data_IF_779354159046
#
_entry.id   IF_779354159046
#
_cell.length_a   1.000
_cell.length_b   1.000
_cell.length_c   1.000
_cell.angle_alpha   90.00
_cell.angle_beta   90.00
_cell.angle_gamma   90.00
#
_symmetry.space_group_name_H-M   'P 1'
#
loop_
_entity.id
_entity.type
_entity.pdbx_description
1 polymer ?
#
# COMPACT_ATOMS: atom_id res chain seq x y z
N UNK A 1 3.04 16.91 16.58
CA UNK A 1 1.43 16.99 17.02
C UNK A 1 1.13 16.17 18.52
N UNK A 2 1.86 14.90 19.06
CA UNK A 2 1.38 14.70 20.01
C UNK A 2 1.61 15.16 21.34
N UNK A 3 3.46 15.74 21.09
CA UNK A 3 3.81 16.40 21.87
C UNK A 3 3.26 17.67 22.29
N UNK A 4 2.50 18.64 21.37
CA UNK A 4 2.26 19.35 21.60
C UNK A 4 1.13 19.41 22.06
N UNK A 5 0.29 18.61 21.83
CA UNK A 5 -0.80 17.59 22.46
C UNK A 5 -1.15 17.27 24.21
N UNK A 6 -0.07 16.94 24.43
CA UNK A 6 0.24 16.84 25.75
C UNK A 6 0.63 17.65 26.52
N UNK A 7 1.37 19.13 26.29
CA UNK A 7 1.94 20.27 26.10
C UNK A 7 0.73 21.06 26.82
N UNK A 8 -0.45 21.16 25.87
CA UNK A 8 -1.40 21.14 25.79
C UNK A 8 -2.60 20.83 27.08
N UNK A 9 -2.66 19.51 27.20
CA UNK A 9 -3.74 18.53 28.39
C UNK A 9 -3.17 18.95 29.51
N UNK A 10 -1.64 19.09 29.68
CA UNK A 10 -0.75 19.16 31.49
C UNK A 10 -0.30 20.95 31.25
N UNK A 11 -0.95 21.81 30.57
CA UNK A 11 -0.70 23.51 30.88
C UNK A 11 -1.47 24.12 31.21
N UNK A 12 -2.95 23.16 31.72
CA UNK A 12 -4.16 23.36 32.48
C UNK A 12 -3.88 23.01 34.00
N UNK A 13 -4.41 24.49 34.83
CA UNK A 13 -4.47 24.53 36.32
C UNK A 13 -4.32 22.96 37.33
N UNK A 14 -3.52 22.47 37.69
CA UNK A 14 -3.08 20.96 38.05
C UNK A 14 -3.79 20.77 39.44
N UNK A 15 -4.95 20.79 39.46
CA UNK A 15 -6.10 19.78 40.01
C UNK A 15 -5.96 18.52 40.25
N UNK A 16 -6.08 17.89 38.37
CA UNK A 16 -6.37 16.38 39.00
C UNK A 16 -4.98 15.51 39.33
N UNK A 17 -5.32 15.50 40.44
CA UNK A 17 -4.15 14.37 40.91
C UNK A 17 -4.61 13.13 39.81
N UNK A 18 -3.52 12.75 39.05
CA UNK A 18 -2.91 11.74 38.07
C UNK A 18 -3.01 10.67 38.24
N UNK A 19 -3.40 9.73 39.28
CA UNK A 19 -2.98 8.17 39.55
C UNK A 19 -2.32 7.80 38.48
N UNK A 20 -1.41 6.68 38.29
CA UNK A 20 -0.91 5.94 37.31
C UNK A 20 -0.90 5.83 36.00
N UNK A 21 -1.75 7.18 35.34
CA UNK A 21 -2.36 7.04 34.30
C UNK A 21 -1.85 8.14 33.83
N UNK A 22 -0.40 8.95 33.76
CA UNK A 22 0.65 9.67 33.03
C UNK A 22 0.32 9.09 31.61
N UNK A 23 -0.76 10.14 30.38
CA UNK A 23 -0.08 9.78 28.76
C UNK A 23 1.03 10.20 28.28
N UNK A 24 2.21 8.99 28.39
CA UNK A 24 3.42 9.67 27.95
C UNK A 24 3.26 9.22 26.37
N UNK A 25 3.58 10.77 25.19
CA UNK A 25 3.30 10.77 24.11
C UNK A 25 4.78 10.42 23.57
N UNK A 26 5.76 10.27 24.48
CA UNK A 26 7.33 9.38 23.56
C UNK A 26 7.01 8.15 23.57
N UNK A 27 6.90 7.15 25.10
CA UNK A 27 6.32 5.49 25.38
C UNK A 27 5.10 5.35 24.49
N UNK A 28 3.87 6.14 24.63
CA UNK A 28 2.77 5.59 23.80
C UNK A 28 2.18 6.05 22.38
N UNK A 29 3.79 6.46 21.83
CA UNK A 29 3.51 6.74 19.95
C UNK A 29 3.04 5.68 19.33
N UNK A 30 1.61 5.69 19.11
CA UNK A 30 1.00 4.56 18.14
C UNK A 30 1.75 5.33 17.10
N UNK A 31 2.71 4.31 15.91
CA UNK A 31 3.08 4.48 15.17
C UNK A 31 1.82 4.06 14.06
N UNK A 32 1.89 5.19 12.96
CA UNK A 32 0.71 5.09 12.26
C UNK A 32 0.11 3.69 11.65
N UNK A 33 -0.97 3.28 11.82
CA UNK A 33 -1.40 2.31 11.23
C UNK A 33 -1.79 2.33 9.78
N UNK A 34 -1.23 2.92 8.80
CA UNK A 34 -0.67 2.87 7.64
C UNK A 34 0.56 2.03 7.52
N UNK A 35 1.75 2.81 8.08
CA UNK A 35 2.75 2.43 8.09
C UNK A 35 3.25 0.77 8.69
N UNK A 36 2.02 0.68 9.57
CA UNK A 36 2.18 -1.11 9.96
C UNK A 36 1.33 -1.83 9.24
N UNK A 37 0.12 -1.55 8.36
CA UNK A 37 -0.19 -1.68 7.03
C UNK A 37 1.45 -1.95 6.11
N UNK A 38 2.04 -0.85 5.75
CA UNK A 38 2.83 -1.28 4.68
C UNK A 38 3.98 -2.44 5.66
N UNK A 39 4.06 -2.48 6.44
CA UNK A 39 5.07 -3.61 7.18
C UNK A 39 4.80 -5.17 6.99
N UNK A 40 3.17 -4.72 7.47
CA UNK A 40 2.44 -6.23 7.08
C UNK A 40 2.58 -6.54 5.65
N UNK A 41 2.05 -5.32 4.44
CA UNK A 41 2.21 -5.64 3.13
C UNK A 41 3.51 -6.70 2.62
N UNK A 42 4.66 -5.80 2.71
CA UNK A 42 5.93 -6.54 3.05
C UNK A 42 6.47 -7.37 3.03
N UNK A 43 6.09 -7.72 4.52
CA UNK A 43 6.43 -9.63 5.62
C UNK A 43 5.82 -10.44 4.22
N UNK A 44 4.27 -10.05 3.63
CA UNK A 44 3.48 -11.02 2.94
C UNK A 44 4.43 -10.77 1.30
N UNK A 45 4.79 -10.05 1.13
CA UNK A 45 5.67 -9.88 -0.43
C UNK A 45 6.88 -10.37 -0.09
N UNK A 46 7.34 -10.86 1.39
CA UNK A 46 9.19 -10.87 1.55
C UNK A 46 8.76 -12.64 1.46
N UNK A 47 7.65 -13.18 2.28
CA UNK A 47 7.45 -14.86 2.31
C UNK A 47 6.93 -15.26 0.25
N UNK A 48 6.76 -14.38 -0.46
CA UNK A 48 6.54 -14.54 -1.87
C UNK A 48 8.09 -13.99 -2.81
N UNK A 49 9.27 -14.10 -1.75
CA UNK A 49 10.39 -13.10 -2.90
C UNK A 49 10.30 -12.29 -3.81
N UNK A 50 9.12 -11.45 -3.35
CA UNK A 50 8.43 -10.19 -3.75
C UNK A 50 8.56 -8.91 -3.18
N UNK A 51 9.62 -8.72 -2.22
CA UNK A 51 10.01 -7.90 -1.48
C UNK A 51 10.88 -7.28 -2.19
N UNK A 52 10.63 -6.13 -2.57
CA UNK A 52 11.25 -4.80 -3.26
C UNK A 52 12.14 -4.24 -1.75
N UNK A 53 13.25 -4.43 -1.87
CA UNK A 53 14.19 -3.69 -1.16
C UNK A 53 14.13 -2.16 -1.88
N UNK A 54 13.82 -1.24 -0.80
CA UNK A 54 14.31 0.32 -1.51
C UNK A 54 16.20 0.26 -1.92
N UNK A 55 16.49 0.94 -3.18
CA UNK A 55 17.72 0.88 -3.81
C UNK A 55 18.58 1.26 -2.13
N UNK A 56 19.31 0.26 -2.35
CA UNK A 56 20.41 0.80 -0.98
C UNK A 56 20.20 2.17 -1.19
N UNK A 57 20.53 2.81 -0.10
CA UNK A 57 20.81 4.39 -0.22
C UNK A 57 22.80 4.37 -0.23
N UNK A 58 23.33 4.14 -1.37
CA UNK A 58 24.75 5.18 -1.72
C UNK A 58 24.14 5.95 -1.79
N UNK A 59 24.08 6.84 -0.52
CA UNK A 59 23.77 8.33 0.12
C UNK A 59 25.29 8.40 -0.32
N UNK A 60 25.69 8.73 -1.61
CA UNK A 60 27.05 9.45 -1.91
C UNK A 60 26.16 11.09 -2.01
N UNK A 61 26.55 11.90 -0.08
CA UNK A 61 26.45 12.84 0.02
C UNK A 61 27.55 14.28 -1.37
N UNK A 62 26.49 14.24 -2.47
CA UNK A 62 27.50 14.91 -3.17
C UNK A 62 26.13 15.31 -3.94
N UNK A 63 25.60 16.23 -3.03
CA UNK A 63 25.03 18.08 -3.58
C UNK A 63 25.98 18.82 -3.07
N UNK A 64 27.27 18.83 -4.03
CA UNK A 64 28.40 19.97 -3.92
C UNK A 64 27.29 21.38 -3.83
N UNK A 65 27.82 22.49 -3.36
CA UNK A 65 27.25 23.87 -3.01
C UNK A 65 26.38 24.19 -4.72
N UNK A 66 25.34 24.41 -4.16
CA UNK A 66 24.32 24.92 -5.51
C UNK A 66 24.30 26.27 -5.44
N UNK A 67 25.09 26.83 -6.73
CA UNK A 67 25.30 28.48 -6.93
C UNK A 67 23.93 29.02 -6.77
N UNK A 68 23.47 29.82 -5.69
CA UNK A 68 22.53 30.54 -5.57
C UNK A 68 22.67 31.61 -6.40
N UNK A 69 22.06 31.15 -7.87
CA UNK A 69 21.73 32.43 -9.00
C UNK A 69 21.24 33.66 -8.27
N UNK A 70 21.78 34.70 -8.38
CA UNK A 70 21.29 36.01 -7.89
C UNK A 70 19.87 36.53 -8.33
N UNK A 71 18.66 37.47 -7.51
CA UNK A 71 17.81 37.51 -8.14
C UNK A 71 17.65 38.20 -9.45
N UNK A 72 16.62 37.86 -10.28
CA UNK A 72 16.56 38.13 -11.72
C UNK A 72 15.60 39.29 -11.12
N UNK A 73 16.30 40.51 -12.05
CA UNK A 73 15.17 42.16 -11.86
C UNK A 73 14.03 42.00 -12.52
N UNK A 74 13.15 42.16 -11.95
CA UNK A 74 10.98 42.15 -12.92
C UNK A 74 11.14 43.39 -13.90
N UNK A 75 10.99 43.27 -15.32
CA UNK A 75 10.61 44.01 -15.84
C UNK A 75 9.48 44.33 -15.85
N UNK A 76 8.89 45.93 -15.59
CA UNK A 76 7.69 46.34 -15.62
C UNK A 76 7.13 46.03 -17.00
N UNK A 77 5.47 45.65 -16.85
CA UNK A 77 4.71 45.08 -17.97
C UNK A 77 4.34 46.90 -18.47
N UNK A 78 3.60 47.11 -19.77
CA UNK A 78 3.41 48.79 -20.21
C UNK A 78 1.32 48.04 -19.86
N UNK A 79 1.33 49.32 -19.32
CA UNK A 79 -0.51 49.43 -18.90
C UNK A 79 -0.93 49.31 -20.22
N UNK A 80 -2.49 49.09 -20.72
CA UNK A 80 -3.49 49.51 -21.46
C UNK A 80 -3.76 50.65 -21.42
N UNK A 81 -4.50 51.12 -22.63
CA UNK A 81 -5.43 52.08 -22.93
C UNK A 81 -6.30 51.78 -23.49
N UNK A 82 -7.93 51.69 -23.22
CA UNK A 82 -8.96 51.63 -23.18
C UNK A 82 -9.59 52.65 -24.81
N UNK A 83 -10.65 52.15 -26.04
CA UNK A 83 -11.61 52.75 -26.30
C UNK A 83 -11.30 53.33 -27.74
N UNK A 84 -11.34 52.54 -28.51
CA UNK A 84 -12.74 53.31 -29.67
C UNK A 84 -12.23 52.78 -31.02
N UNK A 85 -13.98 52.24 -31.64
CA UNK A 85 -14.19 51.61 -33.03
C UNK A 85 -14.61 52.57 -34.19
N UNK A 86 -14.54 52.51 -35.56
CA UNK A 86 -15.26 50.94 -35.93
C UNK A 86 -14.46 50.40 -37.48
N UNK A 87 -14.86 49.24 -37.77
CA UNK A 87 -15.25 47.87 -38.72
C UNK A 87 -15.10 48.70 -40.10
N UNK A 88 -14.95 47.85 -41.65
CA UNK A 88 -15.28 46.61 -41.47
C UNK A 88 -14.66 45.59 -42.17
N UNK A 89 -15.00 43.99 -41.97
CA UNK A 89 -16.03 42.87 -42.32
C UNK A 89 -15.10 42.64 -43.55
N UNK A 90 -15.36 41.13 -44.01
CA UNK A 90 -15.39 40.12 -44.05
C UNK A 90 -15.82 38.92 -43.78
N UNK A 91 -17.22 38.13 -43.41
CA UNK A 91 -17.11 36.80 -42.69
C UNK A 91 -17.23 35.73 -43.64
N UNK A 92 -17.08 34.62 -43.26
CA UNK A 92 -17.50 33.56 -43.47
C UNK A 92 -17.93 32.71 -42.18
N UNK A 93 -18.63 32.34 -41.76
CA UNK A 93 -19.31 31.43 -40.29
C UNK A 93 -19.64 29.69 -40.75
N UNK A 94 -19.08 29.18 -39.63
CA UNK A 94 -19.36 27.91 -39.40
C UNK A 94 -19.65 27.89 -37.99
N UNK A 95 -20.89 27.59 -37.52
CA UNK A 95 -21.63 27.14 -35.89
C UNK A 95 -21.18 26.56 -34.85
N UNK A 96 -20.89 27.15 -33.68
CA UNK A 96 -21.38 27.02 -32.07
C UNK A 96 -21.74 25.31 -32.20
N UNK A 97 -21.08 24.42 -31.61
CA UNK A 97 -21.68 23.44 -30.45
C UNK A 97 -21.43 23.33 -29.43
N UNK A 98 -22.17 23.96 -27.98
CA UNK A 98 -22.13 23.42 -27.01
C UNK A 98 -21.55 22.31 -26.80
N UNK A 99 -20.61 21.91 -25.94
CA UNK A 99 -20.90 20.53 -25.31
C UNK A 99 -20.02 21.01 -23.85
N UNK A 100 -20.86 20.95 -22.37
CA UNK A 100 -20.35 21.38 -21.30
C UNK A 100 -19.89 19.84 -20.99
N UNK A 101 -18.51 20.07 -20.66
CA UNK A 101 -17.92 18.91 -20.51
C UNK A 101 -17.16 18.98 -19.54
N UNK A 102 -16.91 18.68 -17.86
CA UNK A 102 -16.59 18.98 -16.53
C UNK A 102 -15.41 18.11 -17.12
N UNK A 103 -14.21 18.29 -17.23
CA UNK A 103 -13.05 17.39 -17.00
C UNK A 103 -12.90 17.29 -15.98
N UNK A 104 -12.64 16.27 -15.18
CA UNK A 104 -12.67 15.69 -13.83
C UNK A 104 -11.30 15.12 -13.40
N UNK A 105 -10.61 16.20 -12.85
CA UNK A 105 -9.27 15.98 -12.50
C UNK A 105 -9.43 14.56 -11.61
N UNK A 106 -9.00 13.62 -11.85
CA UNK A 106 -8.86 12.26 -11.26
C UNK A 106 -7.46 12.74 -10.31
N UNK A 107 -7.83 13.32 -8.77
CA UNK A 107 -6.95 13.59 -7.88
C UNK A 107 -6.61 12.33 -7.16
N UNK A 108 -5.86 11.68 -8.07
CA UNK A 108 -5.23 10.33 -7.31
C UNK A 108 -4.35 10.65 -5.89
N UNK A 109 -4.35 10.29 -5.42
CA UNK A 109 -3.69 11.20 -3.63
C UNK A 109 -2.23 10.42 -3.62
N UNK A 110 -1.55 11.13 -3.92
CA UNK A 110 -0.09 11.09 -3.77
C UNK A 110 1.03 10.65 -2.84
N UNK A 111 0.03 10.19 -1.81
CA UNK A 111 0.66 9.73 -0.43
C UNK A 111 1.77 8.85 -0.54
N UNK A 112 3.30 9.80 -0.38
CA UNK A 112 4.72 8.67 -0.65
C UNK A 112 4.70 8.71 0.68
N UNK A 113 4.37 6.62 1.49
CA UNK A 113 4.75 6.29 2.21
C UNK A 113 6.24 5.57 1.92
N UNK A 114 6.82 6.59 2.59
CA UNK A 114 8.64 6.29 2.76
C UNK A 114 8.42 4.57 3.51
N UNK A 115 9.42 4.26 3.11
CA UNK A 115 10.05 2.84 3.58
C UNK A 115 10.25 2.54 4.99
N UNK A 116 9.43 1.85 5.50
CA UNK A 116 9.96 1.68 7.24
C UNK A 116 11.35 0.68 7.22
N UNK A 117 12.24 1.85 8.05
CA UNK A 117 13.05 1.16 8.05
C UNK A 117 13.31 -0.40 8.69
N UNK A 118 13.73 -1.14 9.00
CA UNK A 118 13.82 -2.52 9.67
C UNK A 118 15.22 -2.04 10.97
N UNK A 119 13.70 -1.60 11.34
CA UNK A 119 14.90 -1.43 12.95
C UNK A 119 14.76 -2.96 13.75
N UNK A 120 14.85 -3.63 13.68
CA UNK A 120 15.12 -4.72 14.93
C UNK A 120 15.53 -4.92 15.68
N UNK A 121 15.23 -4.58 16.59
CA UNK A 121 15.79 -4.24 18.22
C UNK A 121 16.42 -5.67 18.94
N UNK A 122 17.28 -6.39 17.92
CA UNK A 122 17.63 -7.38 19.07
C UNK A 122 18.53 -7.10 19.96
N UNK A 123 17.57 -6.90 21.38
CA UNK A 123 18.16 -7.06 22.58
C UNK A 123 18.66 -8.38 23.14
N UNK A 124 19.82 -8.85 22.97
CA UNK A 124 20.18 -10.22 23.78
C UNK A 124 20.89 -9.93 25.15
N UNK A 125 20.33 -10.28 25.93
CA UNK A 125 20.49 -10.44 27.20
C UNK A 125 20.94 -11.91 27.53
N UNK A 126 22.08 -12.03 28.06
CA UNK A 126 22.97 -13.47 28.52
C UNK A 126 22.41 -13.19 29.80
N UNK A 127 21.88 -14.50 30.85
CA UNK A 127 22.02 -14.63 32.02
C UNK A 127 21.93 -16.05 32.06
N UNK A 128 23.35 -16.63 32.37
CA UNK A 128 23.22 -18.07 32.42
C UNK A 128 22.60 -18.67 33.98
N UNK A 129 22.04 -19.33 34.03
CA UNK A 129 22.15 -20.56 35.27
C UNK A 129 22.14 -22.26 34.60
N UNK A 130 23.08 -23.08 34.78
CA UNK A 130 23.24 -24.69 34.62
C UNK A 130 23.76 -25.09 35.80
N UNK A 131 23.87 -26.20 36.01
CA UNK A 131 23.06 -27.38 35.72
C UNK A 131 22.31 -28.77 36.29
N UNK A 132 22.11 -29.76 35.03
CA UNK A 132 21.48 -31.09 35.90
C UNK A 132 21.05 -31.34 34.54
N UNK A 133 21.63 -32.20 33.53
CA UNK A 133 22.33 -33.50 33.22
C UNK A 133 21.52 -34.49 32.80
N UNK A 134 22.22 -35.01 31.59
CA UNK A 134 21.92 -36.45 31.31
C UNK A 134 20.94 -36.27 29.95
N UNK A 135 21.38 -36.82 28.67
CA UNK A 135 22.39 -37.43 27.40
C UNK A 135 22.53 -37.38 26.44
N UNK A 136 23.00 -37.89 25.41
CA UNK A 136 23.45 -36.87 24.18
C UNK A 136 23.48 -37.37 22.90
N UNK A 137 24.53 -36.31 22.07
CA UNK A 137 24.58 -36.72 20.66
C UNK A 137 23.56 -36.52 19.31
N UNK A 138 23.87 -36.13 18.24
CA UNK A 138 24.90 -36.02 17.80
C UNK A 138 24.94 -35.07 16.18
N UNK A 139 25.83 -34.08 16.13
CA UNK A 139 26.36 -33.68 14.81
C UNK A 139 25.80 -32.77 13.80
N UNK A 140 26.24 -31.44 13.87
CA UNK A 140 26.89 -30.45 12.82
C UNK A 140 26.64 -30.97 11.21
N UNK A 141 25.95 -30.75 10.44
CA UNK A 141 26.34 -30.83 9.09
C UNK A 141 25.69 -29.77 7.96
N UNK A 142 27.00 -29.10 8.08
CA UNK A 142 26.59 -28.04 6.40
C UNK A 142 27.20 -29.21 5.17
N UNK A 143 26.41 -29.30 4.46
CA UNK A 143 26.95 -28.96 3.11
C UNK A 143 26.04 -28.38 2.25
N UNK A 144 26.89 -28.01 1.40
CA UNK A 144 26.43 -27.37 -0.28
C UNK A 144 26.35 -28.78 -1.31
N UNK A 145 24.92 -29.19 -1.52
CA UNK A 145 25.08 -29.03 -3.02
C UNK A 145 23.44 -28.64 -3.68
N UNK A 146 23.10 -28.66 -4.74
CA UNK A 146 22.68 -28.21 -5.23
C UNK A 146 21.17 -29.67 -5.83
N UNK A 147 19.83 -29.52 -5.75
CA UNK A 147 19.48 -30.52 -5.91
C UNK A 147 17.86 -31.42 -5.22
N UNK A 148 17.25 -29.94 -5.01
CA UNK A 148 16.32 -30.43 -3.97
C UNK A 148 15.77 -29.46 -3.18
N UNK A 149 15.48 -28.59 -4.22
CA UNK A 149 14.05 -27.05 -4.02
C UNK A 149 12.73 -27.69 -3.90
N UNK A 150 12.55 -27.97 -2.71
CA UNK A 150 10.75 -28.00 -1.89
C UNK A 150 10.15 -27.71 -3.13
N UNK A 151 9.32 -29.41 -3.34
CA UNK A 151 8.02 -29.35 -3.92
C UNK A 151 6.93 -28.21 -3.59
N UNK A 152 6.98 -28.04 -2.49
CA UNK A 152 5.81 -27.43 -1.55
C UNK A 152 5.67 -25.85 -2.05
N UNK A 153 6.39 -25.48 -2.93
CA UNK A 153 6.38 -23.98 -3.01
C UNK A 153 6.60 -23.36 -4.64
N UNK A 154 6.31 -24.94 -5.45
CA UNK A 154 6.62 -24.40 -7.05
C UNK A 154 5.70 -23.30 -7.21
N UNK A 155 4.78 -23.25 -6.85
CA UNK A 155 3.72 -22.33 -7.69
C UNK A 155 4.23 -20.72 -6.98
N UNK A 156 4.73 -20.63 -5.89
CA UNK A 156 4.96 -19.60 -5.57
C UNK A 156 6.12 -18.77 -6.15
N UNK A 157 7.12 -19.92 -6.70
CA UNK A 157 8.26 -19.70 -7.48
C UNK A 157 7.63 -18.88 -8.71
N UNK A 158 6.45 -20.02 -9.43
CA UNK A 158 6.39 -19.35 -10.55
C UNK A 158 5.90 -18.14 -10.58
N UNK A 159 4.99 -17.53 -9.56
CA UNK A 159 4.12 -15.97 -9.82
C UNK A 159 5.64 -15.41 -9.57
N UNK A 160 6.52 -15.57 -8.94
CA UNK A 160 7.50 -14.78 -8.67
C UNK A 160 8.79 -14.42 -10.38
N UNK A 161 8.73 -15.30 -11.39
CA UNK A 161 8.96 -15.63 -12.62
C UNK A 161 7.94 -14.55 -13.19
N UNK A 162 6.64 -15.11 -13.26
CA UNK A 162 6.10 -13.92 -13.85
C UNK A 162 6.06 -12.86 -13.62
N UNK A 163 6.10 -12.22 -12.28
CA UNK A 163 5.83 -11.09 -11.86
C UNK A 163 7.15 -10.09 -12.22
N UNK A 164 8.69 -10.70 -12.44
CA UNK A 164 9.90 -10.26 -13.15
C UNK A 164 9.45 -10.22 -14.35
N UNK A 165 9.34 -11.50 -14.89
CA UNK A 165 8.64 -11.19 -16.61
C UNK A 165 7.77 -9.81 -16.69
N UNK A 166 6.68 -9.54 -15.65
CA UNK A 166 5.27 -8.47 -16.60
C UNK A 166 6.65 -7.36 -15.87
N UNK A 167 7.38 -6.84 -14.91
CA UNK A 167 8.09 -6.00 -14.32
C UNK A 167 9.02 -5.76 -15.57
N UNK A 168 9.60 -6.66 -16.69
CA UNK A 168 10.86 -6.29 -17.32
C UNK A 168 9.86 -5.88 -18.53
N UNK A 169 8.67 -6.60 -18.91
CA UNK A 169 7.74 -5.69 -20.21
C UNK A 169 7.16 -4.42 -19.86
N UNK A 170 6.86 -3.73 -18.57
CA UNK A 170 6.72 -2.99 -17.67
C UNK A 170 7.54 -1.90 -18.41
N UNK A 171 8.60 -2.06 -17.72
CA UNK A 171 10.29 -1.47 -17.77
C UNK A 171 10.65 -0.76 -19.34
N UNK A 172 10.07 -1.80 -19.97
CA UNK A 172 10.80 -1.55 -21.57
C UNK A 172 9.43 -0.83 -22.31
N UNK A 173 8.55 -1.30 -22.00
CA UNK A 173 7.58 0.12 -22.79
C UNK A 173 7.80 1.39 -22.24
N UNK A 174 7.68 1.91 -20.80
CA UNK A 174 7.89 2.77 -20.40
C UNK A 174 9.15 3.08 -20.25
N UNK A 175 10.07 3.06 -21.05
CA UNK A 175 11.58 3.15 -21.22
C UNK A 175 11.69 4.24 -21.75
N UNK A 176 11.28 5.15 -23.17
CA UNK A 176 11.32 5.70 -23.75
C UNK A 176 10.38 6.61 -24.47
N UNK A 177 9.77 7.61 -24.88
CA UNK A 177 9.10 8.44 -25.70
C UNK A 177 8.17 7.78 -26.71
N UNK A 178 9.09 7.16 -27.53
CA UNK A 178 8.47 6.16 -28.57
C UNK A 178 8.12 4.69 -28.25
N UNK A 179 8.53 4.12 -27.14
CA UNK A 179 7.92 3.38 -26.59
C UNK A 179 6.15 3.50 -26.18
N UNK A 180 6.42 4.77 -25.15
CA UNK A 180 5.03 4.75 -24.67
C UNK A 180 4.36 5.50 -25.90
N UNK A 181 4.57 6.21 -26.81
CA UNK A 181 4.01 6.55 -28.32
C UNK A 181 3.59 5.13 -28.99
N UNK A 182 4.39 4.10 -28.71
CA UNK A 182 3.40 2.71 -29.53
C UNK A 182 2.62 2.18 -28.79
N UNK A 183 2.77 1.95 -27.45
CA UNK A 183 1.96 1.51 -26.26
C UNK A 183 0.64 2.25 -26.92
N UNK A 184 -0.02 3.71 -27.06
CA UNK A 184 -0.70 4.17 -27.27
C UNK A 184 -1.00 4.54 -29.08
N UNK A 185 -0.20 3.95 -29.59
CA UNK A 185 -1.29 3.52 -30.91
C UNK A 185 -1.89 1.99 -30.61
N UNK A 186 -1.16 1.22 -30.23
CA UNK A 186 -2.03 -0.51 -30.17
C UNK A 186 -3.34 -0.06 -29.30
N UNK A 187 -3.10 0.61 -28.82
CA UNK A 187 -4.65 0.70 -27.20
C UNK A 187 -5.29 1.58 -28.18
N UNK A 188 -4.85 2.47 -29.04
CA UNK A 188 -5.80 3.21 -30.21
C UNK A 188 -6.26 1.97 -31.48
N UNK A 189 -5.88 1.14 -31.54
CA UNK A 189 -6.02 0.40 -32.82
C UNK A 189 -6.94 -1.11 -32.35
N UNK A 190 -6.64 -0.88 -31.14
CA UNK A 190 -7.68 -2.42 -30.44
C UNK A 190 -8.75 -1.42 -29.93
N UNK A 191 -9.08 -0.23 -29.64
CA UNK A 191 -9.88 0.59 -29.38
C UNK A 191 -10.46 0.14 -27.78
N UNK A 192 -9.00 -0.11 -26.85
CA UNK A 192 -8.32 0.00 -25.29
C UNK A 192 -8.73 1.02 -24.83
N UNK A 193 -9.77 1.67 -24.07
CA UNK A 193 -8.99 2.75 -22.93
C UNK A 193 -8.03 2.32 -21.99
N UNK A 194 -7.15 2.82 -22.06
CA UNK A 194 -6.05 2.13 -21.19
C UNK A 194 -5.14 3.44 -21.10
N UNK A 195 -4.95 3.77 -19.23
CA UNK A 195 -4.23 4.73 -18.83
C UNK A 195 -2.59 4.42 -19.18
N UNK A 196 -1.95 5.40 -18.99
CA UNK A 196 -0.36 5.89 -19.07
C UNK A 196 0.55 4.43 -18.22
N UNK A 197 1.33 3.33 -18.53
CA UNK A 197 1.61 2.23 -17.85
C UNK A 197 2.51 3.05 -16.99
N UNK A 198 3.07 2.90 -15.47
CA UNK A 198 3.97 3.11 -14.48
C UNK A 198 4.71 2.16 -14.43
N UNK A 199 6.09 2.08 -14.49
CA UNK A 199 7.08 1.50 -14.15
C UNK A 199 7.33 1.57 -12.67
N UNK A 200 6.53 0.73 -12.12
CA UNK A 200 7.06 0.50 -10.71
C UNK A 200 8.38 0.03 -10.12
N UNK A 201 9.20 0.97 -10.61
CA UNK A 201 10.43 1.03 -9.66
C UNK A 201 10.38 1.15 -8.18
N UNK A 202 11.10 0.09 -7.66
CA UNK A 202 10.97 -0.67 -6.90
C UNK A 202 10.72 -0.01 -5.59
N UNK A 203 9.97 1.01 -4.97
CA UNK A 203 10.30 1.72 -4.01
C UNK A 203 9.03 1.24 -2.84
N UNK A 204 7.73 1.44 -3.84
CA UNK A 204 6.89 1.22 -2.25
C UNK A 204 5.70 -0.19 -3.27
N UNK A 205 5.44 -0.34 -1.75
CA UNK A 205 4.23 -1.85 -2.43
C UNK A 205 2.93 -1.29 -3.36
N UNK A 206 2.83 0.21 -2.85
CA UNK A 206 1.36 0.80 -3.57
C UNK A 206 1.97 0.75 -4.99
N UNK A 207 2.84 1.68 -5.14
CA UNK A 207 3.11 1.70 -6.85
C UNK A 207 2.91 0.43 -7.52
N UNK A 208 3.89 -1.04 -6.77
CA UNK A 208 3.87 -2.16 -7.04
C UNK A 208 2.54 -2.33 -7.70
N UNK A 209 1.57 -2.33 -6.68
CA UNK A 209 -0.01 -2.63 -7.20
C UNK A 209 -0.37 -1.69 -8.03
N UNK A 210 -0.44 -0.45 -8.40
CA UNK A 210 -0.95 0.71 -8.98
C UNK A 210 -0.50 -0.03 -10.43
N UNK A 211 0.98 -0.40 -10.59
CA UNK A 211 1.61 -0.31 -11.61
C UNK A 211 1.19 -1.95 -12.07
N UNK A 212 0.67 -2.51 -11.81
CA UNK A 212 0.17 -4.24 -12.17
C UNK A 212 -1.21 -3.96 -12.17
N UNK A 213 -2.25 -3.44 -11.69
CA UNK A 213 -3.58 -2.77 -11.81
C UNK A 213 -3.82 -2.36 -13.40
N UNK A 214 -2.74 -1.40 -13.78
CA UNK A 214 -2.51 -0.87 -15.07
C UNK A 214 -2.05 -1.29 -16.02
N UNK A 215 -1.12 -2.58 -15.48
CA UNK A 215 -0.78 -3.59 -16.63
C UNK A 215 -2.11 -4.85 -17.01
N UNK A 216 -2.66 -5.36 -16.29
CA UNK A 216 -3.79 -6.04 -16.31
C UNK A 216 -4.65 -5.47 -16.68
N UNK A 217 -5.31 -4.07 -16.42
CA UNK A 217 -6.33 -3.50 -17.58
C UNK A 217 -5.63 -3.09 -19.21
N UNK A 218 -4.32 -3.46 -19.17
CA UNK A 218 -3.88 -3.18 -20.57
C UNK A 218 -3.60 -4.78 -20.96
N UNK A 219 -3.97 -5.77 -20.42
CA UNK A 219 -3.40 -7.04 -20.78
C UNK A 219 -3.30 -7.23 -22.58
N UNK A 220 -4.56 -6.60 -23.09
CA UNK A 220 -4.59 -6.73 -24.48
C UNK A 220 -3.48 -6.36 -25.33
N UNK A 221 -3.60 -4.87 -25.25
CA UNK A 221 -2.79 -4.10 -25.57
C UNK A 221 -1.41 -4.51 -25.33
N UNK A 222 -1.00 -5.09 -24.43
CA UNK A 222 0.40 -6.03 -24.01
C UNK A 222 0.57 -6.70 -24.74
N UNK A 223 -0.12 -8.20 -24.71
CA UNK A 223 -0.21 -9.36 -25.56
C UNK A 223 -0.10 -9.12 -26.98
N UNK A 224 -0.55 -7.71 -27.52
CA UNK A 224 -0.28 -7.61 -28.67
C UNK A 224 0.59 -6.70 -29.35
N UNK A 225 1.63 -6.26 -28.19
CA UNK A 225 3.18 -5.94 -28.38
C UNK A 225 4.10 -7.22 -28.75
N UNK A 226 3.65 -7.91 -27.36
CA UNK A 226 4.62 -8.90 -27.35
C UNK A 226 4.41 -10.04 -28.69
N UNK A 227 3.34 -10.31 -29.29
CA UNK A 227 3.26 -10.73 -30.28
C UNK A 227 3.68 -9.91 -31.73
N UNK A 228 3.90 -8.45 -31.50
CA UNK A 228 4.81 -8.03 -32.98
C UNK A 228 5.87 -8.19 -32.48
N UNK A 229 6.41 -8.08 -31.29
CA UNK A 229 7.96 -8.35 -31.30
C UNK A 229 8.87 -9.21 -31.72
N UNK A 230 7.82 -10.58 -30.96
CA UNK A 230 8.19 -11.67 -31.91
C UNK A 230 8.20 -11.80 -33.50
N UNK A 231 7.71 -11.16 -33.98
CA UNK A 231 7.67 -11.68 -35.43
C UNK A 231 8.22 -10.63 -36.15
N UNK A 232 9.04 -9.86 -35.58
CA UNK A 232 10.04 -8.85 -35.99
C UNK A 232 10.99 -10.04 -35.83
N UNK A 233 11.88 -9.96 -37.51
CA UNK A 233 13.12 -10.98 -37.30
C UNK A 233 14.28 -10.12 -36.86
N UNK A 234 14.47 -10.23 -35.50
CA UNK A 234 15.80 -9.37 -34.78
C UNK A 234 15.55 -9.94 -33.38
N UNK A 235 16.76 -9.49 -32.82
CA UNK A 235 16.72 -10.08 -30.96
C UNK A 235 15.57 -8.90 -30.65
N UNK A 236 14.28 -9.19 -30.22
CA UNK A 236 12.93 -8.44 -29.95
C UNK A 236 13.48 -7.33 -28.47
N UNK A 237 13.09 -6.64 -28.50
CA UNK A 237 12.77 -5.95 -27.24
C UNK A 237 12.47 -6.53 -25.86
N UNK A 238 11.63 -7.70 -25.79
CA UNK A 238 11.03 -8.29 -24.81
C UNK A 238 11.56 -9.56 -24.79
N UNK A 239 12.92 -9.81 -25.36
CA UNK A 239 13.50 -11.35 -24.74
C UNK A 239 12.23 -12.27 -25.21
N UNK A 240 11.38 -12.72 -25.92
CA UNK A 240 10.76 -13.38 -26.74
C UNK A 240 9.64 -14.06 -25.10
N UNK A 241 9.21 -12.77 -24.26
CA UNK A 241 8.00 -12.79 -23.29
C UNK A 241 6.91 -12.85 -23.62
N UNK A 242 6.08 -14.14 -23.06
CA UNK A 242 4.39 -13.76 -24.01
C UNK A 242 4.09 -14.50 -21.93
N UNK A 243 2.64 -14.40 -22.45
CA UNK A 243 1.95 -14.41 -21.21
C UNK A 243 0.88 -15.07 -21.55
N UNK A 244 0.11 -16.34 -20.92
CA UNK A 244 -0.88 -17.03 -21.38
C UNK A 244 -2.21 -16.50 -20.11
N UNK A 245 -3.49 -16.49 -20.72
CA UNK A 245 -4.57 -16.11 -20.21
C UNK A 245 -4.49 -16.67 -18.24
N UNK A 246 -3.48 -17.67 -18.04
CA UNK A 246 -3.21 -18.33 -16.72
C UNK A 246 -2.85 -17.56 -15.73
N UNK A 247 -1.52 -17.05 -16.58
CA UNK A 247 -0.48 -16.24 -15.93
C UNK A 247 -1.27 -14.60 -15.57
N UNK A 248 -1.91 -14.43 -16.35
CA UNK A 248 -3.02 -13.22 -15.67
C UNK A 248 -3.42 -12.94 -14.54
N UNK A 249 -4.04 -14.28 -14.34
CA UNK A 249 -5.26 -14.60 -13.48
C UNK A 249 -4.34 -14.48 -12.38
N UNK A 250 -3.22 -15.43 -12.46
CA UNK A 250 -2.27 -15.41 -11.30
C UNK A 250 -2.01 -13.97 -10.69
N UNK A 251 -1.28 -13.04 -11.45
CA UNK A 251 -0.96 -11.81 -11.46
C UNK A 251 -2.08 -11.33 -10.26
N UNK A 252 -3.27 -11.33 -11.07
CA UNK A 252 -4.61 -10.53 -11.16
C UNK A 252 -4.92 -11.35 -9.67
N UNK A 253 -4.89 -11.92 -8.97
CA UNK A 253 -5.14 -12.85 -8.11
C UNK A 253 -4.37 -12.35 -7.08
N UNK A 254 -2.94 -12.05 -6.93
CA UNK A 254 -1.93 -11.25 -5.98
C UNK A 254 -2.44 -9.90 -6.21
N UNK A 255 -2.56 -9.01 -7.33
CA UNK A 255 -3.16 -7.71 -7.40
C UNK A 255 -4.36 -7.60 -5.93
N UNK A 256 -5.26 -8.59 -6.67
CA UNK A 256 -6.19 -8.57 -5.60
C UNK A 256 -6.41 -8.34 -4.23
N UNK A 257 -5.65 -9.16 -3.76
CA UNK A 257 -4.79 -9.02 -2.13
C UNK A 257 -4.06 -8.07 -2.07
N UNK A 258 -3.86 -7.42 -2.73
CA UNK A 258 -3.38 -6.01 -2.70
C UNK A 258 -4.05 -5.13 -2.50
N UNK A 259 -5.01 -5.13 -3.23
CA UNK A 259 -5.91 -4.72 -3.52
C UNK A 259 -6.83 -4.15 -1.74
N UNK A 260 -7.24 -5.09 -0.86
CA UNK A 260 -7.71 -5.15 0.23
C UNK A 260 -6.61 -4.27 1.56
N UNK A 261 -5.27 -3.97 0.89
CA UNK A 261 -4.34 -3.27 2.00
C UNK A 261 -4.18 -1.89 1.26
N UNK A 262 -4.95 -1.78 0.23
CA UNK A 262 -5.16 0.04 -0.15
C UNK A 262 -6.03 0.35 0.15
N UNK A 263 -7.55 -0.31 -0.08
CA UNK A 263 -8.68 0.18 0.02
C UNK A 263 -8.69 0.36 2.06
N UNK A 264 -7.88 -0.65 2.65
CA UNK A 264 -7.91 -0.56 4.10
C UNK A 264 -7.05 0.79 4.65
N UNK A 265 -5.67 1.34 3.81
CA UNK A 265 -5.36 2.09 4.52
C UNK A 265 -5.76 3.74 3.91
N UNK A 266 -6.57 3.67 2.50
CA UNK A 266 -7.47 4.76 2.28
C UNK A 266 -8.36 5.34 3.58
N UNK A 267 -9.00 3.86 4.17
CA UNK A 267 -9.91 4.34 5.31
C UNK A 267 -9.54 4.74 6.32
N UNK A 268 -8.39 4.43 6.76
CA UNK A 268 -7.18 4.51 7.69
C UNK A 268 -6.38 6.19 7.48
N UNK A 269 -6.83 6.53 6.24
CA UNK A 269 -6.16 8.15 5.95
C UNK A 269 -6.57 9.00 6.49
N UNK A 270 -6.35 10.29 6.62
CA UNK A 270 -6.90 11.45 6.99
C UNK A 270 -6.97 11.73 8.91
N UNK A 271 -7.86 13.00 9.05
CA UNK A 271 -7.73 13.60 10.34
C UNK A 271 -9.13 12.81 10.82
N UNK A 272 -9.72 12.12 10.45
CA UNK A 272 -10.50 11.43 11.16
C UNK A 272 -10.50 10.56 12.72
N UNK A 273 -11.24 10.41 13.60
CA UNK A 273 -11.56 9.55 14.40
C UNK A 273 -10.69 7.90 14.16
N UNK A 274 -9.63 7.79 13.62
CA UNK A 274 -9.09 6.60 12.88
C UNK A 274 -8.85 5.74 13.93
N UNK A 275 -8.00 6.77 15.08
CA UNK A 275 -7.37 5.62 16.43
C UNK A 275 -8.86 4.81 16.87
N UNK A 276 -9.83 5.09 16.79
CA UNK A 276 -10.89 4.17 17.13
C UNK A 276 -11.06 2.88 16.62
N UNK A 277 -10.70 2.61 15.31
CA UNK A 277 -10.72 0.91 14.64
C UNK A 277 -9.84 0.28 14.27
N UNK A 278 -8.63 0.86 14.89
CA UNK A 278 -7.58 0.03 14.46
C UNK A 278 -7.14 -1.15 15.06
N UNK A 279 -7.94 -0.97 16.43
CA UNK A 279 -7.82 -3.18 17.15
C UNK A 279 -9.06 -3.77 16.28
N UNK A 280 -10.27 -3.18 16.14
CA UNK A 280 -11.14 -3.91 14.76
C UNK A 280 -10.90 -4.62 13.52
N UNK A 281 -10.15 -3.11 13.71
CA UNK A 281 -9.70 -3.52 11.70
C UNK A 281 -8.62 -4.48 11.65
N UNK A 282 -7.80 -4.86 12.78
CA UNK A 282 -6.79 -5.69 12.80
C UNK A 282 -7.27 -7.10 13.72
N UNK A 283 -8.10 -7.11 13.94
CA UNK A 283 -9.13 -8.19 14.58
C UNK A 283 -10.08 -8.66 12.89
N UNK A 284 -10.75 -8.24 12.23
CA UNK A 284 -10.71 -8.24 10.95
C UNK A 284 -10.44 -8.58 10.33
N UNK A 285 -9.12 -7.43 9.80
CA UNK A 285 -8.25 -8.72 9.05
C UNK A 285 -7.33 -9.95 9.12
N UNK A 286 -7.35 -10.28 10.86
CA UNK A 286 -6.68 -11.59 11.78
C UNK A 286 -8.04 -12.85 10.85
N UNK A 287 -9.36 -12.20 11.25
CA UNK A 287 -9.96 -13.39 10.93
C UNK A 287 -10.70 -13.50 9.75
N UNK A 288 -10.15 -12.71 8.42
CA UNK A 288 -10.55 -12.74 7.25
C UNK A 288 -9.49 -13.72 6.51
N UNK A 289 -8.12 -13.60 7.17
CA UNK A 289 -6.88 -14.15 6.88
C UNK A 289 -6.88 -15.68 7.42
N UNK A 290 -7.30 -16.18 8.63
CA UNK A 290 -7.57 -17.06 9.02
C UNK A 290 -8.05 -18.36 8.09
N UNK A 291 -9.59 -17.57 7.79
CA UNK A 291 -10.53 -17.96 7.05
C UNK A 291 -9.92 -18.43 5.30
N UNK A 292 -9.16 -17.23 4.91
CA UNK A 292 -8.61 -17.85 3.78
C UNK A 292 -7.63 -18.95 3.89
N UNK A 293 -6.44 -18.75 5.03
CA UNK A 293 -5.39 -19.97 5.16
C UNK A 293 -6.56 -21.52 5.20
N UNK A 294 -7.03 -21.62 6.08
CA UNK A 294 -8.19 -22.38 6.43
C UNK A 294 -8.89 -23.53 4.70
N UNK A 295 -9.66 -22.32 3.68
CA UNK A 295 -9.77 -22.63 2.26
C UNK A 295 -8.35 -23.22 1.75
N UNK A 296 -7.22 -22.32 1.79
CA UNK A 296 -6.23 -22.86 0.77
C UNK A 296 -5.58 -23.67 0.93
N UNK A 297 -4.99 -24.58 0.13
CA UNK A 297 -4.10 -25.53 -0.24
C UNK A 297 -2.68 -24.76 0.31
N UNK A 298 -1.77 -25.89 0.90
CA UNK A 298 -0.48 -25.47 1.25
C UNK A 298 0.26 -25.66 -0.07
N UNK A 299 0.12 -25.78 -1.13
CA UNK A 299 1.02 -25.89 -2.45
C UNK A 299 0.02 -24.58 -3.50
N UNK A 300 -0.72 -23.24 -2.98
CA UNK A 300 -1.46 -22.41 -3.40
C UNK A 300 0.16 -21.30 -3.81
N UNK A 301 -0.17 -20.63 -4.62
CA UNK A 301 0.63 -19.48 -4.93
C UNK A 301 1.21 -19.02 -3.67
N UNK A 302 -0.15 -17.99 -3.22
CA UNK A 302 -0.26 -16.94 -1.99
C UNK A 302 -0.12 -17.56 -0.68
N UNK A 303 -0.16 -19.49 -0.65
CA UNK A 303 -0.13 -19.87 1.07
C UNK A 303 0.86 -18.84 1.74
N UNK A 304 2.02 -19.10 1.28
CA UNK A 304 3.27 -18.37 2.39
C UNK A 304 2.68 -16.59 2.46
N UNK A 305 2.44 -16.16 1.55
CA UNK A 305 1.65 -15.11 1.56
C UNK A 305 1.06 -14.57 2.99
N UNK A 306 0.05 -15.53 2.73
CA UNK A 306 -1.07 -15.51 4.05
C UNK A 306 -1.10 -15.37 5.80
N UNK A 307 0.44 -16.66 5.50
CA UNK A 307 0.82 -16.63 7.04
C UNK A 307 1.56 -16.03 7.32
N UNK A 308 2.81 -15.00 6.86
CA UNK A 308 3.84 -14.31 6.84
C UNK A 308 2.64 -12.94 7.32
N UNK A 309 1.53 -12.70 6.66
CA UNK A 309 0.65 -11.82 6.82
C UNK A 309 -0.27 -11.93 8.00
N UNK A 310 -0.40 -12.74 8.23
CA UNK A 310 -0.83 -13.02 9.57
C UNK A 310 -0.37 -13.46 10.83
N UNK A 311 0.54 -13.54 10.66
CA UNK A 311 1.64 -13.39 11.89
C UNK A 311 2.05 -12.04 12.37
N UNK A 312 1.94 -11.34 11.48
CA UNK A 312 2.42 -9.89 11.48
C UNK A 312 1.12 -9.22 11.90
N UNK A 313 0.04 -9.54 11.26
CA UNK A 313 -1.12 -8.96 12.00
C UNK A 313 -1.13 -8.94 13.50
N UNK A 314 -1.30 -10.27 13.58
CA UNK A 314 -0.98 -10.44 15.09
C UNK A 314 -0.61 -10.01 15.59
N UNK A 315 0.98 -9.67 15.83
CA UNK A 315 2.27 -9.04 16.41
C UNK A 315 1.59 -7.61 17.02
N UNK A 316 1.26 -6.50 15.83
CA UNK A 316 0.43 -5.54 15.65
C UNK A 316 -0.87 -5.48 16.04
N UNK A 317 -1.90 -6.90 16.27
CA UNK A 317 -3.10 -6.64 17.15
C UNK A 317 -2.62 -6.59 18.64
N UNK A 318 -1.75 -7.63 18.92
CA UNK A 318 -1.27 -7.79 20.11
C UNK A 318 -0.47 -6.23 20.66
N UNK A 319 0.00 -5.50 19.84
CA UNK A 319 0.87 -3.87 20.60
C UNK A 319 -0.03 -2.79 20.60
N UNK A 320 -1.51 -3.17 19.48
CA UNK A 320 -2.48 -2.46 19.60
C UNK A 320 -3.27 -2.60 21.05
N UNK A 321 -3.42 -3.70 21.23
CA UNK A 321 -4.02 -4.11 22.61
C UNK A 321 -3.52 -3.62 23.60
N UNK A 322 -1.75 -3.99 23.52
CA UNK A 322 -1.02 -2.75 24.74
C UNK A 322 -1.16 -1.73 24.93
N UNK A 323 -1.57 -0.83 24.05
CA UNK A 323 -1.97 0.18 23.95
C UNK A 323 -2.77 0.92 24.50
N UNK A 324 -3.06 1.18 26.08
CA UNK A 324 -4.26 2.11 26.37
C UNK A 324 -4.92 2.85 25.66
N UNK A 325 -4.27 3.92 24.82
CA UNK A 325 -5.07 5.08 24.34
C UNK A 325 -5.64 3.76 23.14
N UNK A 326 -5.63 3.36 22.76
CA UNK A 326 -6.02 2.48 21.47
C UNK A 326 -7.22 2.11 22.07
N UNK A 327 -7.22 1.02 23.05
CA UNK A 327 -8.01 0.40 23.96
C UNK A 327 -9.20 1.27 24.70
N UNK A 328 -8.61 2.40 24.64
CA UNK A 328 -10.09 3.53 25.66
C UNK A 328 -11.00 3.82 24.26
N UNK A 329 -9.89 4.45 23.11
CA UNK A 329 -10.79 4.97 22.00
C UNK A 329 -11.30 3.91 21.41
N UNK A 330 -10.74 2.75 21.09
CA UNK A 330 -12.17 1.65 20.52
C UNK A 330 -12.93 1.25 21.40
N UNK A 331 -13.26 1.41 22.74
CA UNK A 331 -13.89 1.43 23.69
C UNK A 331 -15.02 2.71 24.19
N UNK A 332 -14.70 3.78 23.41
CA UNK A 332 -15.16 4.79 23.78
C UNK A 332 -16.41 4.85 22.09
N UNK A 333 -16.09 4.08 21.74
CA UNK A 333 -16.56 4.33 20.06
C UNK A 333 -18.31 4.01 19.89
N UNK A 334 -19.10 4.58 20.23
CA UNK A 334 -20.62 4.33 20.48
C UNK A 334 -21.11 2.85 19.86
N UNK A 335 -20.84 2.93 17.94
CA UNK A 335 -20.76 1.49 17.47
C UNK A 335 -20.22 0.26 18.13
N UNK A 336 -19.07 0.02 18.83
CA UNK A 336 -18.60 -0.70 19.46
C UNK A 336 -19.09 -1.01 20.96
N UNK A 337 -19.31 0.15 21.62
CA UNK A 337 -20.38 0.03 22.64
C UNK A 337 -21.76 -0.46 22.82
N UNK A 338 -22.15 -0.87 21.58
CA UNK A 338 -23.51 -1.53 21.24
C UNK A 338 -23.33 -2.63 21.51
N UNK A 339 -22.17 -3.52 21.09
CA UNK A 339 -21.93 -5.04 21.27
C UNK A 339 -21.85 -4.97 22.79
N UNK A 340 -21.32 -4.31 23.77
CA UNK A 340 -20.50 -4.28 25.19
C UNK A 340 -22.18 -4.10 25.93
N UNK A 341 -22.88 -2.98 25.46
CA UNK A 341 -24.10 -3.24 25.56
C UNK A 341 -25.00 -4.45 25.71
N UNK A 342 -24.81 -4.88 24.73
CA UNK A 342 -25.67 -5.93 24.02
C UNK A 342 -25.21 -7.90 24.97
N UNK A 343 -23.53 -7.41 25.26
CA UNK A 343 -22.88 -8.35 26.00
C UNK A 343 -23.85 -8.36 27.51
N UNK A 344 -24.01 -6.71 28.10
CA UNK A 344 -24.56 -6.76 29.58
C UNK A 344 -25.86 -7.01 29.39
N UNK A 345 -26.50 -6.47 28.86
CA UNK A 345 -28.25 -6.65 28.73
C UNK A 345 -28.40 -8.06 28.11
N UNK A 346 -27.94 -8.70 27.60
CA UNK A 346 -27.84 -10.00 27.27
C UNK A 346 -28.90 -9.68 25.15
N UNK A 347 -28.75 -10.59 24.11
CA UNK A 347 -28.70 -10.10 22.77
C UNK A 347 -29.94 -10.30 22.59
N UNK A 348 -31.05 -10.99 23.58
CA UNK A 348 -32.45 -10.86 23.47
C UNK A 348 -33.21 -9.52 24.58
N UNK A 349 -32.20 -8.80 25.07
CA UNK A 349 -32.99 -7.97 25.74
C UNK A 349 -33.89 -6.79 24.96
N UNK A 350 -35.13 -6.63 25.10
CA UNK A 350 -35.93 -5.25 24.92
C UNK A 350 -35.19 -4.64 24.95
N UNK A 351 -34.30 -3.58 26.26
CA UNK A 351 -34.10 -2.15 26.80
C UNK A 351 -32.61 -2.44 25.94
N UNK A 352 -31.80 -3.31 25.42
CA UNK A 352 -30.82 -2.83 24.25
C UNK A 352 -31.01 -3.04 22.86
N UNK A 353 -32.45 -3.34 22.14
CA UNK A 353 -32.89 -3.69 21.39
C UNK A 353 -33.08 -2.06 20.86
N UNK A 354 -33.70 -1.68 21.86
CA UNK A 354 -34.86 -0.55 21.83
C UNK A 354 -33.72 0.97 21.59
N UNK A 355 -32.75 0.61 22.74
CA UNK A 355 -31.21 1.63 22.77
C UNK A 355 -30.48 1.62 21.26
N UNK A 356 -30.31 0.29 21.14
CA UNK A 356 -29.71 0.40 19.50
C UNK A 356 -30.81 1.27 18.46
N UNK A 357 -31.88 0.88 18.23
CA UNK A 357 -32.73 1.37 17.57
C UNK A 357 -32.83 2.97 17.36
N UNK A 358 -33.16 3.30 18.53
CA UNK A 358 -32.63 5.07 19.04
C UNK A 358 -31.33 5.43 18.50
N UNK A 359 -29.87 4.65 18.43
CA UNK A 359 -29.01 5.03 18.07
C UNK A 359 -28.77 4.99 16.65
N UNK A 360 -29.19 4.14 16.01
CA UNK A 360 -29.00 4.02 14.05
C UNK A 360 -30.10 4.88 13.65
N UNK A 361 -30.82 5.98 14.69
CA UNK A 361 -31.73 7.16 13.66
C UNK A 361 -30.94 8.34 13.85
N UNK A 362 -30.43 8.23 14.85
CA UNK A 362 -29.32 9.48 15.20
C UNK A 362 -28.04 9.58 14.08
N UNK A 363 -27.03 8.67 14.16
CA UNK A 363 -26.08 8.66 13.31
C UNK A 363 -26.22 7.53 12.18
#
# INVERSE_FOLDING_TARGET
MASHMYDLLNDGDGSTETGDFAWDPTTMHIWCICHKLALIVNAGLAALSLKTLPPGKAKESVLGFFPVLGQLTEEEEPEEPASAAPHPTNCVEVAEERNNGTVALNVESNADYSNANDEALVTGEDSGAHPGENDPADNNLVPNSLGGANRKYAKSTKLKDLTNKLNTVIKNITRSAAQRANFNCFAQQLNVKVSPLIAGYCICWNIKYQSYRKAIKAQAVINQILKEDQLRKGVGVFDGIFFLPKDWQEIESLNNKLKIFVELTSEMEGNSATGTHVIPKYLQLSEALKRKILQAQETDSLYPMYHAILTQVKNYLDEAMACKTLVIATILHPGYRMHIFDLAFGIHSSKAKKSLALFQKEF
#
